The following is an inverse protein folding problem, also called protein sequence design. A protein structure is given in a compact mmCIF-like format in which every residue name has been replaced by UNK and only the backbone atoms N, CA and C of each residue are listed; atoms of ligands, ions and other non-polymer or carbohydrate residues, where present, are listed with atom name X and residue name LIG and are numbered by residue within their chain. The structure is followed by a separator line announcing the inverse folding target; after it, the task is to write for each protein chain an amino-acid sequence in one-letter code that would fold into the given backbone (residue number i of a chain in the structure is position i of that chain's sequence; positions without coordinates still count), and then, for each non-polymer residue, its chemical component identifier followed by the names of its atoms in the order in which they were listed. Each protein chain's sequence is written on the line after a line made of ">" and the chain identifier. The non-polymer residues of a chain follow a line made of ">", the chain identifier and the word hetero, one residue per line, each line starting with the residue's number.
data_IF_996241177050
#
_entry.id   IF_996241177050
#
_cell.length_a   1.000
_cell.length_b   1.000
_cell.length_c   1.000
_cell.angle_alpha   90.00
_cell.angle_beta   90.00
_cell.angle_gamma   90.00
#
_symmetry.space_group_name_H-M   'P 1'
#
loop_
_entity.id
_entity.type
_entity.pdbx_description
1 polymer ?
#
# COMPACT_ATOMS: atom_id res chain seq x y z
N UNK A 1 -27.11 -15.89 -26.74
CA UNK A 1 -27.25 -15.65 -25.19
C UNK A 1 -25.19 -15.45 -25.32
N UNK A 2 -25.14 -14.11 -23.87
CA UNK A 2 -23.79 -14.03 -23.93
C UNK A 2 -23.68 -14.34 -21.99
N UNK A 3 -22.57 -14.73 -22.31
CA UNK A 3 -21.77 -15.59 -20.88
C UNK A 3 -20.83 -14.17 -20.26
N UNK A 4 -20.61 -13.82 -18.60
CA UNK A 4 -19.68 -12.85 -18.79
C UNK A 4 -18.63 -14.28 -17.93
N UNK A 5 -17.31 -13.97 -18.15
CA UNK A 5 -15.79 -14.66 -18.01
C UNK A 5 -15.21 -13.74 -17.18
N UNK A 6 -15.25 -14.34 -15.96
CA UNK A 6 -13.57 -13.57 -15.33
C UNK A 6 -11.88 -13.79 -16.09
N UNK A 7 -11.42 -12.94 -16.19
CA UNK A 7 -10.06 -12.46 -16.94
C UNK A 7 -9.58 -11.47 -15.27
N UNK A 8 -8.43 -11.96 -15.56
CA UNK A 8 -7.17 -11.50 -14.66
C UNK A 8 -6.26 -10.48 -16.17
N UNK A 9 -6.08 -9.22 -15.51
CA UNK A 9 -5.57 -8.57 -16.47
C UNK A 9 -3.62 -8.49 -16.05
N UNK A 10 -2.92 -9.62 -17.21
CA UNK A 10 -1.18 -9.60 -16.73
C UNK A 10 -0.12 -9.80 -17.72
N UNK A 11 0.79 -8.69 -17.44
CA UNK A 11 1.56 -8.04 -18.41
C UNK A 11 1.00 -7.67 -19.74
N UNK A 12 -0.02 -7.43 -20.20
CA UNK A 12 -0.76 -7.01 -21.32
C UNK A 12 -1.55 -8.02 -22.03
N UNK A 13 -1.97 -9.36 -21.07
CA UNK A 13 -2.31 -10.37 -21.69
C UNK A 13 -4.10 -10.74 -20.74
N UNK A 14 -5.21 -10.97 -21.28
CA UNK A 14 -6.02 -11.29 -20.53
C UNK A 14 -6.25 -12.35 -20.50
N UNK A 15 -5.78 -12.99 -19.23
CA UNK A 15 -6.00 -14.14 -18.54
C UNK A 15 -7.46 -15.25 -17.88
N UNK A 16 -8.12 -15.72 -18.67
CA UNK A 16 -9.33 -16.25 -18.22
C UNK A 16 -8.89 -17.03 -17.02
N UNK A 17 -9.93 -16.94 -15.65
CA UNK A 17 -9.73 -17.57 -14.34
C UNK A 17 -10.17 -18.76 -14.46
N UNK A 18 -11.16 -19.21 -15.77
CA UNK A 18 -11.65 -20.32 -15.80
C UNK A 18 -11.28 -20.95 -17.55
N UNK A 19 -11.41 -22.40 -17.67
CA UNK A 19 -11.15 -22.78 -18.94
C UNK A 19 -11.95 -22.18 -19.78
N UNK A 20 -12.27 -21.77 -21.07
CA UNK A 20 -12.82 -21.69 -22.07
C UNK A 20 -12.53 -22.52 -23.01
N UNK A 21 -13.84 -23.27 -23.48
CA UNK A 21 -13.60 -24.08 -24.23
C UNK A 21 -14.50 -23.22 -25.63
N UNK A 22 -13.66 -22.80 -26.34
CA UNK A 22 -14.09 -21.85 -27.46
C UNK A 22 -13.36 -22.37 -28.80
N UNK A 23 -14.08 -22.21 -29.85
CA UNK A 23 -13.37 -22.70 -31.23
C UNK A 23 -12.01 -21.60 -31.28
N UNK A 24 -10.97 -22.14 -32.08
CA UNK A 24 -9.72 -21.01 -32.63
C UNK A 24 -10.60 -20.37 -33.49
N UNK A 25 -10.02 -18.96 -33.35
CA UNK A 25 -10.98 -18.34 -34.50
C UNK A 25 -12.17 -17.44 -33.63
N UNK A 26 -13.12 -17.45 -32.49
CA UNK A 26 -13.87 -17.30 -32.14
C UNK A 26 -13.50 -15.52 -31.60
N UNK A 27 -14.80 -14.61 -32.07
CA UNK A 27 -14.39 -13.24 -31.78
C UNK A 27 -15.24 -12.68 -30.24
N UNK A 28 -14.25 -12.04 -29.52
CA UNK A 28 -14.71 -11.94 -28.16
C UNK A 28 -15.08 -10.68 -27.56
N UNK A 29 -16.40 -10.23 -27.72
CA UNK A 29 -16.30 -8.16 -27.00
C UNK A 29 -15.77 -8.65 -25.25
N UNK A 30 -14.76 -7.84 -25.28
CA UNK A 30 -14.07 -7.41 -23.69
C UNK A 30 -14.79 -6.06 -23.80
N UNK A 31 -15.49 -5.79 -22.45
CA UNK A 31 -15.99 -4.59 -21.94
C UNK A 31 -14.98 -4.40 -20.55
N UNK A 32 -14.05 -3.34 -20.77
CA UNK A 32 -12.58 -3.15 -19.87
C UNK A 32 -13.86 -1.38 -19.51
N UNK A 33 -14.28 -1.69 -18.16
CA UNK A 33 -15.05 -0.82 -17.50
C UNK A 33 -13.83 0.40 -17.18
N UNK A 34 -13.54 1.67 -17.47
CA UNK A 34 -12.68 2.71 -17.21
C UNK A 34 -12.76 2.26 -15.83
N UNK A 35 -11.21 2.10 -15.32
CA UNK A 35 -10.95 2.41 -13.95
C UNK A 35 -10.65 3.35 -13.60
N UNK A 36 -12.37 3.79 -12.79
CA UNK A 36 -12.75 4.58 -11.90
C UNK A 36 -11.00 4.84 -10.54
N UNK A 37 -10.80 5.57 -11.04
CA UNK A 37 -9.63 6.33 -10.34
C UNK A 37 -9.36 5.68 -9.18
N UNK A 38 -8.17 4.58 -9.03
CA UNK A 38 -7.90 3.33 -7.70
C UNK A 38 -7.67 5.00 -7.06
N UNK A 39 -8.55 4.74 -5.98
CA UNK A 39 -7.81 6.57 -5.23
C UNK A 39 -7.77 5.53 -3.59
N UNK A 40 -7.74 4.56 -3.54
CA UNK A 40 -7.63 3.77 -2.30
C UNK A 40 -6.60 3.75 -1.57
N UNK A 41 -5.04 3.62 -2.60
CA UNK A 41 -3.87 2.90 -2.21
C UNK A 41 -2.72 4.26 -2.47
N UNK A 42 -2.99 5.47 -3.03
CA UNK A 42 -2.17 6.53 -2.83
C UNK A 42 -1.94 7.38 -1.66
N UNK A 43 -3.25 7.54 -0.94
CA UNK A 43 -3.17 8.62 0.17
C UNK A 43 -3.07 7.85 1.83
N UNK A 44 -3.39 6.61 2.03
CA UNK A 44 -3.45 6.34 3.24
C UNK A 44 -2.20 6.61 4.04
N UNK A 45 -0.62 6.67 3.53
CA UNK A 45 0.12 6.93 4.11
C UNK A 45 0.51 8.25 4.24
N UNK A 46 0.11 9.34 3.38
CA UNK A 46 0.21 10.73 3.72
C UNK A 46 -0.87 11.18 5.07
N UNK A 47 -2.28 10.56 4.54
CA UNK A 47 -3.52 10.95 5.85
C UNK A 47 -3.07 10.75 6.93
N UNK A 48 -1.81 9.90 7.43
CA UNK A 48 -1.70 9.55 8.68
C UNK A 48 -0.30 10.14 9.03
N UNK A 49 -0.06 11.02 8.19
CA UNK A 49 1.50 11.67 8.20
C UNK A 49 1.05 12.62 9.68
N UNK A 50 2.02 12.95 10.70
CA UNK A 50 1.58 13.66 12.00
C UNK A 50 0.49 13.56 13.02
N UNK A 51 0.00 12.58 12.87
CA UNK A 51 -1.00 11.54 13.69
C UNK A 51 -0.91 11.42 15.57
N UNK A 52 0.32 11.82 15.35
CA UNK A 52 1.43 11.67 16.75
C UNK A 52 1.10 12.96 17.62
N UNK A 53 1.62 13.80 16.65
CA UNK A 53 1.50 14.87 17.33
C UNK A 53 0.47 15.47 18.53
N UNK A 54 -0.39 15.42 19.00
CA UNK A 54 -1.41 15.47 20.01
C UNK A 54 -1.29 14.36 21.03
N UNK A 55 -0.61 13.21 20.78
CA UNK A 55 -0.27 12.06 21.88
C UNK A 55 0.79 12.51 22.38
N UNK A 56 1.62 13.28 22.23
CA UNK A 56 3.32 13.73 22.70
C UNK A 56 2.97 15.17 22.90
N UNK A 57 3.27 15.66 24.01
CA UNK A 57 4.09 17.03 24.20
C UNK A 57 5.59 17.31 23.58
N UNK A 58 5.64 17.41 22.61
CA UNK A 58 7.27 17.36 21.92
C UNK A 58 7.89 18.45 23.48
N UNK A 59 7.21 19.54 23.35
CA UNK A 59 8.16 20.16 23.72
C UNK A 59 8.97 19.53 25.47
N UNK A 60 8.03 18.86 26.00
CA UNK A 60 8.13 18.24 27.26
C UNK A 60 9.55 16.96 26.76
N UNK A 61 8.90 16.15 25.64
CA UNK A 61 9.51 15.04 25.43
C UNK A 61 10.97 15.56 24.62
N UNK A 62 11.05 16.81 23.80
CA UNK A 62 12.66 17.49 23.79
C UNK A 62 13.39 17.53 24.91
N UNK A 63 12.54 17.87 25.77
CA UNK A 63 13.83 18.51 27.09
C UNK A 63 14.16 17.14 27.88
N UNK A 64 13.45 15.80 27.98
CA UNK A 64 13.71 15.20 28.31
C UNK A 64 14.65 14.08 27.72
N UNK A 65 14.70 14.05 26.25
CA UNK A 65 16.06 13.35 25.20
C UNK A 65 16.89 14.23 25.69
N UNK A 66 17.38 15.38 25.84
CA UNK A 66 18.51 16.14 25.97
C UNK A 66 18.91 15.87 27.30
N UNK A 67 17.76 15.52 27.96
CA UNK A 67 18.01 15.49 30.00
C UNK A 67 18.81 14.07 29.77
N UNK A 68 18.22 12.95 28.93
CA UNK A 68 18.89 11.68 29.27
C UNK A 68 20.11 11.53 28.57
N UNK A 69 20.56 12.34 26.90
CA UNK A 69 21.76 12.85 27.02
C UNK A 69 23.01 13.21 27.86
N UNK A 70 22.72 14.08 28.80
CA UNK A 70 23.45 13.89 29.74
C UNK A 70 23.76 12.67 30.71
N UNK A 71 23.31 11.92 30.97
CA UNK A 71 23.30 10.95 31.59
C UNK A 71 24.37 9.87 30.83
N UNK A 72 25.44 10.23 31.84
CA UNK A 72 26.26 8.62 31.05
C UNK A 72 26.20 7.51 31.63
N UNK A 73 24.99 6.56 31.36
CA UNK A 73 24.49 5.86 31.36
C UNK A 73 25.49 4.10 31.18
N UNK A 74 26.19 4.43 30.37
CA UNK A 74 27.61 3.95 29.72
C UNK A 74 28.40 3.61 30.67
N UNK A 75 28.89 2.13 31.28
CA UNK A 75 30.04 1.78 31.78
C UNK A 75 31.63 1.98 31.11
N UNK A 76 32.33 2.92 31.70
CA UNK A 76 33.53 2.86 31.33
C UNK A 76 34.07 1.74 30.79
N UNK A 77 34.72 1.31 29.61
CA UNK A 77 35.63 0.83 29.05
C UNK A 77 36.68 0.59 29.61
N UNK A 78 37.71 -0.85 29.74
CA UNK A 78 38.72 -0.96 30.03
C UNK A 78 39.13 -0.77 28.38
N UNK A 79 40.22 -0.45 28.29
CA UNK A 79 41.20 -0.64 27.62
C UNK A 79 42.50 -1.35 28.08
#
# INVERSE_FOLDING_TARGET
>A
MARLVKVKYRSGVLEPLEPLSLEEGTELTVVIPDAGESSESADTIASTAGAWADLLDCEQFEQEVYAHRLVDTRAETRL
#
